data_IF_223516413811
#
_entry.id   IF_223516413811
#
_cell.length_a   1.000
_cell.length_b   1.000
_cell.length_c   1.000
_cell.angle_alpha   90.00
_cell.angle_beta   90.00
_cell.angle_gamma   90.00
#
_symmetry.space_group_name_H-M   'P 1'
#
loop_
_entity.id
_entity.type
_entity.pdbx_description
1 polymer ?
#
# COMPACT_ATOMS: atom_id res chain seq x y z
N UNK A 1 12.32 -30.22 -11.76
CA UNK A 1 12.21 -28.86 -11.79
C UNK A 1 11.45 -28.31 -10.28
N UNK A 2 11.86 -27.09 -10.26
CA UNK A 2 11.13 -26.35 -9.04
C UNK A 2 9.73 -25.68 -9.76
N UNK A 3 8.48 -26.52 -9.29
CA UNK A 3 7.22 -25.76 -9.90
C UNK A 3 7.40 -23.62 -9.69
N UNK A 4 6.61 -23.48 -10.93
CA UNK A 4 6.72 -22.11 -11.58
C UNK A 4 5.10 -21.42 -10.33
N UNK A 5 5.77 -21.55 -9.34
CA UNK A 5 4.49 -20.53 -8.34
C UNK A 5 3.91 -18.92 -8.96
N UNK A 6 2.81 -19.06 -9.08
CA UNK A 6 2.45 -17.96 -9.80
C UNK A 6 2.90 -17.01 -8.49
N UNK A 7 3.27 -15.55 -9.04
CA UNK A 7 3.17 -14.76 -8.00
C UNK A 7 1.96 -13.96 -7.98
N UNK A 8 1.29 -13.95 -6.74
CA UNK A 8 0.22 -14.13 -5.79
C UNK A 8 -0.06 -11.81 -6.00
N UNK A 9 -0.68 -11.30 -6.45
CA UNK A 9 -0.81 -10.21 -6.28
C UNK A 9 -1.63 -9.87 -4.97
N UNK A 10 -0.99 -8.95 -3.89
CA UNK A 10 -1.58 -8.83 -2.96
C UNK A 10 -1.75 -7.37 -2.52
N UNK A 11 -2.09 -6.91 -1.60
CA UNK A 11 -1.66 -5.65 -0.84
C UNK A 11 -0.63 -5.60 -0.10
N UNK A 12 -0.47 -4.36 0.61
CA UNK A 12 1.09 -4.75 1.27
C UNK A 12 0.77 -4.68 2.51
N UNK A 13 -0.45 -4.50 3.06
CA UNK A 13 -1.12 -4.87 4.34
C UNK A 13 -1.25 -6.31 4.58
N UNK A 14 -1.73 -6.87 3.47
CA UNK A 14 -1.93 -8.30 3.29
C UNK A 14 -0.47 -9.12 4.05
N UNK A 15 0.17 -8.63 3.02
CA UNK A 15 1.97 -9.39 3.83
C UNK A 15 2.00 -9.12 4.97
N UNK A 16 1.61 -7.66 5.51
CA UNK A 16 2.41 -7.07 6.71
C UNK A 16 2.16 -7.63 8.29
N UNK A 17 0.18 -7.69 7.75
CA UNK A 17 -0.67 -8.64 8.62
C UNK A 17 -0.67 -10.33 8.46
N UNK A 18 0.45 -10.65 7.12
CA UNK A 18 -0.08 -11.92 7.26
C UNK A 18 1.37 -12.81 7.86
N UNK A 19 1.02 -14.22 8.44
CA UNK A 19 2.16 -15.34 8.76
C UNK A 19 2.95 -15.71 7.99
N UNK A 20 3.88 -15.59 7.89
CA UNK A 20 5.27 -16.72 7.24
C UNK A 20 5.19 -17.91 8.00
N UNK A 21 4.61 -18.84 6.77
CA UNK A 21 4.96 -20.37 7.68
C UNK A 21 6.27 -20.99 7.00
N UNK A 22 7.35 -21.57 7.53
CA UNK A 22 8.95 -21.56 7.17
C UNK A 22 8.23 -23.19 7.05
N UNK A 23 8.68 -23.75 5.70
CA UNK A 23 8.53 -25.44 5.44
C UNK A 23 10.07 -25.91 6.00
N UNK A 24 10.76 -26.62 5.41
CA UNK A 24 11.89 -27.85 5.38
C UNK A 24 13.10 -26.97 5.38
N UNK A 25 12.89 -25.99 4.47
CA UNK A 25 14.19 -24.62 4.08
C UNK A 25 13.73 -23.90 3.47
N UNK A 26 14.65 -23.00 2.36
CA UNK A 26 14.38 -21.61 2.49
C UNK A 26 13.32 -21.62 1.25
N UNK A 27 12.78 -22.36 0.12
CA UNK A 27 12.49 -22.29 -0.71
C UNK A 27 10.76 -22.75 -0.63
N UNK A 28 10.78 -23.16 0.61
CA UNK A 28 9.08 -23.79 0.95
C UNK A 28 8.41 -23.03 1.93
N UNK A 29 9.20 -21.44 2.14
CA UNK A 29 8.83 -20.86 3.31
C UNK A 29 7.38 -19.72 2.04
N UNK A 30 6.35 -20.01 2.61
CA UNK A 30 4.85 -19.02 1.69
C UNK A 30 4.65 -17.96 3.11
N UNK A 31 3.72 -17.21 2.33
CA UNK A 31 2.92 -16.25 3.26
C UNK A 31 1.50 -16.25 3.25
N UNK A 32 1.07 -17.26 4.55
CA UNK A 32 -0.47 -17.08 4.58
C UNK A 32 -0.82 -15.56 5.17
N UNK A 33 -1.35 -15.23 3.66
CA UNK A 33 -2.86 -13.87 3.29
C UNK A 33 -3.55 -14.00 5.13
N UNK A 34 -3.77 -12.93 5.40
CA UNK A 34 -5.45 -12.85 6.29
C UNK A 34 -6.74 -13.55 5.90
N UNK A 35 -6.71 -13.02 4.32
CA UNK A 35 -7.13 -13.65 3.20
C UNK A 35 -7.38 -15.19 2.81
N UNK A 36 -6.54 -15.85 3.43
CA UNK A 36 -6.56 -17.59 4.07
C UNK A 36 -5.84 -17.78 2.74
N UNK A 37 -5.24 -16.67 1.37
CA UNK A 37 -4.53 -17.15 0.88
C UNK A 37 -2.89 -17.58 1.03
N UNK A 38 -2.41 -18.68 0.12
CA UNK A 38 -1.10 -19.10 0.72
C UNK A 38 -0.28 -18.78 -0.87
N UNK A 39 1.01 -17.85 -0.36
CA UNK A 39 2.05 -17.14 -1.47
C UNK A 39 3.46 -17.60 -0.93
N UNK A 40 4.16 -18.43 -2.03
CA UNK A 40 5.30 -18.55 -2.23
C UNK A 40 6.07 -17.72 -3.03
N UNK A 41 5.66 -16.48 -3.48
CA UNK A 41 6.20 -15.36 -4.41
C UNK A 41 4.81 -14.18 -4.07
N UNK A 42 4.79 -13.23 -4.03
CA UNK A 42 4.17 -11.97 -4.40
C UNK A 42 4.34 -10.98 -5.25
N UNK A 43 3.23 -9.81 -5.57
CA UNK A 43 3.61 -8.57 -6.17
C UNK A 43 3.15 -7.99 -6.38
N UNK A 44 3.58 -6.61 -6.27
CA UNK A 44 3.14 -5.68 -4.95
C UNK A 44 3.21 -4.56 -6.26
N UNK A 45 2.56 -3.65 -6.42
CA UNK A 45 2.10 -2.51 -7.53
C UNK A 45 2.25 -1.39 -6.15
N UNK A 46 3.44 -0.46 -6.42
CA UNK A 46 3.04 0.68 -5.30
C UNK A 46 4.30 1.73 -5.96
N UNK A 47 4.37 3.06 -4.68
CA UNK A 47 5.46 3.87 -5.48
C UNK A 47 6.67 3.81 -4.26
N UNK A 48 7.22 4.33 -4.73
CA UNK A 48 9.04 4.15 -4.84
C UNK A 48 8.85 5.84 -3.66
N UNK A 49 8.99 4.83 -2.25
CA UNK A 49 8.97 6.24 -1.05
C UNK A 49 10.57 6.12 -0.15
N UNK A 50 11.58 5.38 -0.59
CA UNK A 50 12.60 5.72 -0.08
C UNK A 50 14.06 5.04 -1.16
N UNK A 51 14.88 5.20 -1.34
CA UNK A 51 15.77 4.59 -2.05
C UNK A 51 17.19 4.59 -1.04
N UNK A 52 17.95 3.46 -0.86
CA UNK A 52 18.91 3.03 -0.35
C UNK A 52 19.82 2.67 -0.97
N UNK A 53 21.07 2.56 -1.38
CA UNK A 53 22.29 1.52 -2.06
C UNK A 53 23.68 1.59 -0.93
N UNK A 54 24.11 0.49 -1.06
CA UNK A 54 25.31 0.47 -0.37
C UNK A 54 26.31 0.92 -1.42
N UNK A 55 27.24 1.47 -0.74
CA UNK A 55 28.54 1.74 -1.58
C UNK A 55 29.66 0.66 -2.26
N UNK A 56 29.03 -0.57 -1.65
CA UNK A 56 29.81 -1.75 -2.25
C UNK A 56 29.30 -2.20 -3.19
N UNK A 57 27.48 -1.52 -3.62
CA UNK A 57 26.93 -2.47 -4.86
C UNK A 57 26.40 -3.82 -4.32
N UNK A 58 26.44 -4.43 -3.12
CA UNK A 58 25.58 -5.29 -2.87
C UNK A 58 24.47 -5.45 -1.86
N UNK A 59 23.90 -4.49 -1.84
CA UNK A 59 22.31 -4.40 -1.47
C UNK A 59 22.03 -2.76 -1.61
N UNK A 60 20.63 -3.31 -1.56
CA UNK A 60 19.86 -2.52 -2.01
C UNK A 60 18.60 -2.68 -1.63
N UNK A 61 18.00 -1.16 -0.73
CA UNK A 61 16.67 -1.03 0.16
C UNK A 61 15.51 0.18 -0.68
N UNK A 62 14.18 -0.42 -1.27
CA UNK A 62 13.42 0.24 -1.91
C UNK A 62 12.11 -0.11 -0.61
N UNK A 63 11.84 1.10 -0.26
CA UNK A 63 10.40 1.34 0.44
C UNK A 63 9.53 1.61 -0.63
N UNK A 64 8.19 1.00 -0.13
CA UNK A 64 7.36 0.95 -1.69
C UNK A 64 5.77 1.01 -0.69
N UNK A 65 4.49 2.05 -0.92
CA UNK A 65 3.76 2.59 -0.39
C UNK A 65 3.06 2.13 -1.32
N UNK A 66 1.50 1.07 -1.43
CA UNK A 66 0.93 1.24 -2.22
C UNK A 66 -0.90 1.85 -1.68
N UNK A 67 -0.86 2.62 -0.81
CA UNK A 67 -1.94 3.52 -0.11
C UNK A 67 -2.35 2.47 0.86
N UNK A 68 -2.15 1.08 1.19
CA UNK A 68 -2.56 -0.10 2.43
C UNK A 68 -1.44 -0.21 3.59
N UNK A 69 -0.46 -0.46 3.15
CA UNK A 69 0.69 -0.49 4.34
C UNK A 69 2.07 0.27 3.51
N UNK A 70 3.19 0.26 4.31
CA UNK A 70 4.44 0.29 3.60
C UNK A 70 5.62 -0.91 3.72
N UNK A 71 6.52 -1.47 3.01
CA UNK A 71 7.29 -2.52 3.03
C UNK A 71 8.48 -2.36 2.39
N UNK A 72 9.89 -2.52 3.03
CA UNK A 72 10.79 -2.88 2.28
C UNK A 72 11.10 -3.87 1.31
N UNK A 73 11.21 -3.69 0.20
CA UNK A 73 11.85 -4.46 -0.67
C UNK A 73 13.50 -4.85 -0.93
N UNK A 74 14.12 -5.86 -0.42
CA UNK A 74 15.72 -5.81 -0.23
C UNK A 74 16.43 -6.69 -1.87
N UNK A 75 17.59 -6.22 -2.34
CA UNK A 75 18.02 -6.79 -3.29
C UNK A 75 19.99 -7.21 -2.64
N UNK A 76 20.04 -8.38 -3.02
CA UNK A 76 21.40 -8.89 -2.62
C UNK A 76 22.48 -8.81 -4.13
N UNK A 77 23.94 -9.03 -3.76
CA UNK A 77 24.83 -8.78 -5.01
C UNK A 77 24.22 -8.59 -6.64
N UNK A 78 23.77 -9.49 -7.57
CA UNK A 78 23.54 -9.38 -8.99
C UNK A 78 22.27 -8.72 -8.80
N UNK A 79 21.22 -8.99 -8.16
CA UNK A 79 20.00 -8.49 -7.96
C UNK A 79 19.82 -6.68 -8.04
N UNK A 80 20.92 -6.45 -7.35
CA UNK A 80 20.95 -5.04 -7.08
C UNK A 80 20.64 -3.67 -8.12
N UNK A 81 21.25 -4.67 -9.64
CA UNK A 81 21.01 -3.80 -10.85
C UNK A 81 19.14 -3.80 -11.19
N UNK A 82 18.20 -4.46 -10.31
CA UNK A 82 16.98 -4.73 -10.39
C UNK A 82 16.26 -3.71 -9.71
N UNK A 83 17.00 -3.26 -8.67
CA UNK A 83 16.73 -1.78 -7.88
C UNK A 83 17.01 -0.51 -8.36
N UNK A 84 18.37 -0.94 -9.20
CA UNK A 84 18.71 0.66 -9.83
C UNK A 84 17.95 1.31 -10.87
N UNK A 85 17.00 0.71 -11.43
CA UNK A 85 15.98 0.67 -12.43
C UNK A 85 14.59 1.68 -11.73
N UNK A 86 14.86 1.83 -10.54
CA UNK A 86 13.96 2.77 -9.99
C UNK A 86 14.34 3.48 -8.91
N UNK A 87 13.70 5.02 -9.23
CA UNK A 87 13.83 6.18 -8.12
C UNK A 87 12.90 6.36 -7.27
N UNK A 88 13.33 7.15 -6.19
CA UNK A 88 11.88 7.42 -5.17
C UNK A 88 10.85 8.51 -5.85
N UNK A 89 9.77 8.41 -5.95
CA UNK A 89 8.73 8.78 -6.87
C UNK A 89 8.15 7.72 -8.12
N UNK A 90 8.56 7.16 -8.80
CA UNK A 90 8.39 5.99 -9.29
C UNK A 90 7.26 4.69 -9.08
N UNK A 91 6.30 4.65 -9.39
CA UNK A 91 5.52 3.43 -9.59
C UNK A 91 6.24 2.09 -10.37
N UNK A 92 6.50 1.27 -9.15
CA UNK A 92 6.67 0.19 -9.64
C UNK A 92 6.07 -1.28 -9.00
N UNK A 93 6.04 -2.29 -10.08
CA UNK A 93 5.47 -3.65 -10.00
C UNK A 93 6.66 -4.83 -9.69
N UNK A 94 6.71 -5.08 -8.39
CA UNK A 94 7.50 -5.53 -7.74
C UNK A 94 7.20 -7.06 -7.84
N UNK A 95 7.93 -8.38 -7.73
CA UNK A 95 7.90 -9.31 -7.72
C UNK A 95 9.16 -10.24 -6.41
N UNK A 96 8.77 -11.16 -5.86
CA UNK A 96 9.60 -11.28 -4.90
C UNK A 96 9.07 -12.36 -3.90
N UNK A 97 9.71 -12.97 -3.17
CA UNK A 97 9.44 -13.97 -1.98
C UNK A 97 9.33 -13.03 -0.73
N UNK A 98 8.37 -13.28 0.33
CA UNK A 98 8.56 -12.50 1.31
C UNK A 98 9.44 -13.19 1.97
N UNK A 99 9.92 -12.40 2.99
CA UNK A 99 11.31 -13.17 4.51
C UNK A 99 10.64 -12.23 5.58
N UNK A 100 11.37 -12.65 6.31
CA UNK A 100 11.39 -11.67 7.63
C UNK A 100 12.69 -11.69 8.65
N UNK A 101 13.59 -10.81 9.07
CA UNK A 101 14.32 -10.41 9.41
C UNK A 101 14.35 -9.79 10.96
N UNK A 102 14.76 -10.04 11.73
CA UNK A 102 14.36 -9.22 13.14
C UNK A 102 12.88 -8.91 13.50
N UNK A 103 12.24 -9.61 12.95
CA UNK A 103 10.49 -9.74 13.11
C UNK A 103 9.83 -8.93 12.19
N UNK A 104 10.71 -7.78 11.49
CA UNK A 104 10.29 -7.38 10.12
C UNK A 104 9.89 -8.09 8.55
N UNK A 105 9.22 -7.91 8.17
CA UNK A 105 8.82 -8.38 6.54
C UNK A 105 9.55 -7.83 5.93
N UNK A 106 9.94 -8.23 4.95
CA UNK A 106 11.03 -7.88 3.71
C UNK A 106 10.16 -8.68 2.45
N UNK A 107 10.28 -7.62 0.98
CA UNK A 107 10.10 -8.51 -0.23
C UNK A 107 11.53 -8.46 -0.87
N UNK A 108 11.81 -9.88 -0.70
CA UNK A 108 13.46 -10.63 -1.43
C UNK A 108 13.10 -10.03 -3.10
N UNK A 109 13.77 -9.35 -4.00
CA UNK A 109 13.52 -8.57 -5.39
C UNK A 109 14.05 -10.08 -5.97
N UNK A 110 12.93 -10.45 -6.61
CA UNK A 110 13.06 -11.27 -7.87
C UNK A 110 12.88 -10.28 -9.15
N UNK A 111 12.43 -9.62 -9.35
CA UNK A 111 11.87 -8.89 -10.31
C UNK A 111 11.20 -7.04 -10.21
N UNK A 112 11.53 -6.28 -10.95
CA UNK A 112 11.31 -4.79 -10.50
C UNK A 112 11.08 -4.22 -11.92
N UNK A 113 9.98 -3.71 -12.41
CA UNK A 113 8.97 -3.07 -13.60
C UNK A 113 8.74 -1.82 -12.80
N UNK A 114 9.43 -0.79 -13.70
CA UNK A 114 8.84 0.84 -13.54
C UNK A 114 7.38 0.90 -14.26
N UNK A 115 6.14 1.38 -13.83
CA UNK A 115 5.32 1.81 -14.72
C UNK A 115 4.88 3.10 -15.16
N UNK A 116 5.23 3.59 -16.02
CA UNK A 116 4.78 4.84 -16.57
C UNK A 116 3.47 5.41 -16.64
N UNK A 117 2.44 4.74 -16.88
CA UNK A 117 1.01 4.95 -16.83
C UNK A 117 -0.13 4.75 -15.48
N UNK A 118 -0.09 5.83 -14.54
CA UNK A 118 -0.03 5.65 -13.19
C UNK A 118 -2.09 5.13 -13.48
N UNK A 119 -2.24 5.16 -14.62
CA UNK A 119 -3.97 4.12 -14.43
C UNK A 119 -3.72 2.89 -13.89
N UNK A 120 -2.57 2.42 -14.44
CA UNK A 120 -2.31 0.84 -13.49
C UNK A 120 -2.20 0.45 -11.88
N UNK A 121 -2.25 1.59 -11.63
CA UNK A 121 -2.76 1.71 -10.05
C UNK A 121 -4.30 1.72 -9.70
N UNK A 122 -5.26 2.57 -10.66
CA UNK A 122 -6.75 2.22 -10.57
C UNK A 122 -6.75 1.08 -10.86
N UNK A 123 -5.91 0.39 -11.84
CA UNK A 123 -6.39 -1.05 -12.46
C UNK A 123 -6.07 -2.09 -11.39
N UNK A 124 -5.28 -1.88 -10.77
CA UNK A 124 -4.45 -2.92 -9.74
C UNK A 124 -5.70 -3.04 -8.21
N UNK A 125 -6.12 -1.84 -8.12
CA UNK A 125 -7.01 -1.62 -6.79
C UNK A 125 -8.04 -2.33 -7.20
N UNK A 126 -8.91 -2.11 -8.46
CA UNK A 126 -9.68 -3.11 -9.11
C UNK A 126 -9.27 -4.67 -9.13
N UNK A 127 -8.36 -5.06 -9.42
CA UNK A 127 -8.26 -6.38 -9.46
C UNK A 127 -8.00 -6.87 -7.97
N UNK A 128 -7.30 -5.93 -7.36
CA UNK A 128 -6.96 -6.81 -5.20
C UNK A 128 -8.65 -6.76 -4.84
N UNK A 129 -9.73 -5.75 -5.19
CA UNK A 129 -11.28 -5.56 -4.89
C UNK A 129 -11.84 -6.37 -5.32
N UNK A 130 -11.72 -7.15 -6.82
CA UNK A 130 -12.62 -8.27 -6.94
C UNK A 130 -12.10 -9.35 -6.45
N UNK A 131 -10.58 -9.74 -6.55
CA UNK A 131 -10.67 -10.55 -5.78
C UNK A 131 -10.89 -11.24 -4.45
N UNK A 132 -10.54 -9.79 -3.34
CA UNK A 132 -11.13 -10.29 -2.00
C UNK A 132 -12.76 -10.15 -2.05
N UNK A 133 -13.47 -9.68 -3.13
CA UNK A 133 -15.12 -10.27 -2.86
C UNK A 133 -14.82 -11.16 -3.43
N UNK A 134 -14.37 -12.07 -4.12
CA UNK A 134 -14.59 -13.30 -4.68
C UNK A 134 -14.24 -14.26 -3.42
N UNK A 135 -13.31 -13.61 -2.74
CA UNK A 135 -12.62 -14.94 -1.38
C UNK A 135 -13.54 -14.98 -0.39
N UNK A 136 -14.80 -13.78 -0.17
CA UNK A 136 -15.40 -13.39 0.94
C UNK A 136 -14.95 -12.59 1.74
N UNK A 137 -13.98 -11.84 1.29
CA UNK A 137 -13.30 -10.83 2.37
C UNK A 137 -14.81 -9.43 2.09
N UNK A 138 -14.58 -8.87 3.45
CA UNK A 138 -15.10 -7.45 3.57
C UNK A 138 -14.07 -6.90 2.60
N UNK A 139 -14.39 -6.41 1.62
CA UNK A 139 -14.02 -4.43 0.97
C UNK A 139 -13.89 -3.55 1.77
N UNK A 140 -13.61 -3.23 2.89
CA UNK A 140 -13.62 -2.18 3.63
C UNK A 140 -13.05 -0.83 2.59
N UNK A 141 -14.24 -0.43 1.70
CA UNK A 141 -14.10 1.15 0.75
C UNK A 141 -14.09 1.99 2.01
N UNK A 142 -13.10 2.56 2.68
CA UNK A 142 -12.84 3.19 3.57
C UNK A 142 -12.73 4.23 2.41
N UNK A 143 -13.85 4.92 2.20
CA UNK A 143 -13.52 6.58 1.95
C UNK A 143 -12.64 7.49 3.00
N UNK A 144 -11.87 7.82 2.26
CA UNK A 144 -10.78 9.09 2.70
C UNK A 144 -11.30 9.88 3.94
N UNK A 145 -12.22 9.59 5.04
CA UNK A 145 -12.37 10.42 6.10
C UNK A 145 -11.05 10.51 6.81
N UNK A 146 -10.76 11.97 6.45
CA UNK A 146 -9.84 12.54 7.12
C UNK A 146 -9.95 12.34 8.61
N UNK A 147 -9.13 11.55 9.45
CA UNK A 147 -9.33 11.37 10.61
C UNK A 147 -9.93 12.52 11.54
N UNK A 148 -10.71 11.87 12.91
CA UNK A 148 -11.28 12.48 13.54
C UNK A 148 -10.16 13.30 14.39
N UNK A 149 -10.05 14.74 13.66
CA UNK A 149 -8.91 15.88 14.24
C UNK A 149 -9.98 16.29 15.31
N UNK A 150 -10.15 16.18 16.73
CA UNK A 150 -11.36 16.78 17.72
C UNK A 150 -11.45 18.50 16.84
N UNK A 151 -10.22 19.72 16.51
CA UNK A 151 -10.83 20.59 16.21
C UNK A 151 -11.25 20.62 14.81
N UNK A 152 -10.91 19.88 13.80
CA UNK A 152 -12.16 19.78 12.42
C UNK A 152 -13.44 19.48 12.60
N UNK A 153 -13.73 18.83 13.80
CA UNK A 153 -14.89 18.16 14.07
C UNK A 153 -15.67 19.17 14.97
N UNK A 154 -15.30 20.81 15.74
CA UNK A 154 -15.73 21.12 16.33
C UNK A 154 -15.53 22.53 15.28
N UNK A 155 -15.15 23.03 14.34
CA UNK A 155 -15.50 23.82 13.09
C UNK A 155 -16.38 23.53 12.55
N UNK A 156 -16.18 21.89 12.21
CA UNK A 156 -17.17 21.50 11.24
C UNK A 156 -18.93 21.31 11.71
N UNK A 157 -19.19 21.24 13.25
CA UNK A 157 -20.42 21.64 13.69
C UNK A 157 -20.55 22.66 13.76
N UNK A 158 -19.93 23.78 13.93
CA UNK A 158 -20.01 25.26 14.35
C UNK A 158 -20.47 25.86 12.67
N UNK A 159 -19.95 25.53 11.50
CA UNK A 159 -20.28 25.15 10.27
C UNK A 159 -21.65 25.04 10.03
N UNK A 160 -22.03 23.60 10.46
CA UNK A 160 -23.66 23.20 10.38
C UNK A 160 -24.23 24.31 10.91
N UNK A 161 -23.88 24.29 12.02
CA UNK A 161 -25.32 25.04 13.44
C UNK A 161 -25.75 26.47 12.53
N UNK A 162 -24.55 27.49 12.09
CA UNK A 162 -24.50 28.58 11.35
C UNK A 162 -24.92 28.33 9.73
N UNK A 163 -25.22 27.27 9.50
CA UNK A 163 -25.99 27.16 8.16
C UNK A 163 -27.65 26.88 8.77
N UNK A 164 -27.71 26.05 9.76
CA UNK A 164 -28.98 25.24 9.94
C UNK A 164 -29.65 26.91 10.78
N UNK A 165 -29.22 27.68 10.73
CA UNK A 165 -29.41 29.06 11.92
C UNK A 165 -29.64 30.61 10.53
N UNK A 166 -28.89 30.15 9.33
CA UNK A 166 -29.62 30.93 8.59
C UNK A 166 -29.95 30.79 7.75
N UNK A 167 -29.92 29.25 7.22
CA UNK A 167 -30.97 29.13 5.85
C UNK A 167 -32.65 29.13 6.34
N UNK A 168 -33.01 30.19 5.45
CA UNK A 168 -34.29 30.03 5.43
C UNK A 168 -34.77 29.46 4.12
N UNK A 169 -34.40 28.49 4.12
CA UNK A 169 -34.93 27.76 2.44
C UNK A 169 -34.20 28.00 1.72
N UNK A 170 -33.16 28.95 1.18
CA UNK A 170 -32.15 29.35 -0.22
C UNK A 170 -31.08 29.07 -0.10
N UNK A 171 -30.61 28.31 0.76
CA UNK A 171 -29.14 28.09 1.51
C UNK A 171 -28.20 29.96 2.15
N UNK A 172 -27.07 29.46 2.66
CA UNK A 172 -26.32 30.68 2.94
C UNK A 172 -25.38 30.66 2.25
N UNK A 173 -24.98 32.18 1.89
CA UNK A 173 -23.76 32.98 1.31
C UNK A 173 -22.33 32.10 2.09
N UNK A 174 -21.74 31.79 1.89
CA UNK A 174 -20.16 31.26 2.34
C UNK A 174 -19.53 32.40 3.31
N UNK A 175 -19.34 33.41 2.38
CA UNK A 175 -18.96 34.66 3.30
C UNK A 175 -19.36 35.12 4.67
N UNK A 176 -20.90 34.79 5.01
CA UNK A 176 -21.43 34.89 6.16
C UNK A 176 -20.82 33.81 7.60
N UNK A 177 -20.62 32.58 6.57
CA UNK A 177 -20.78 31.28 7.49
C UNK A 177 -19.12 31.61 7.98
N UNK A 178 -17.98 32.05 7.64
CA UNK A 178 -16.55 32.64 7.62
C UNK A 178 -16.41 33.71 8.55
N UNK A 179 -17.25 34.44 8.41
CA UNK A 179 -17.69 36.00 9.61
C UNK A 179 -17.87 35.40 10.83
N UNK A 180 -19.06 34.34 10.90
CA UNK A 180 -19.89 33.99 12.00
C UNK A 180 -19.20 32.97 12.88
N UNK A 181 -18.43 31.92 12.18
CA UNK A 181 -17.62 30.83 12.74
C UNK A 181 -16.08 31.56 12.68
N UNK A 182 -16.31 32.68 12.66
CA UNK A 182 -14.37 33.01 12.56
C UNK A 182 -13.08 32.51 12.24
N UNK A 183 -13.63 31.74 11.08
CA UNK A 183 -12.36 30.70 9.96
C UNK A 183 -11.84 31.70 9.28
#
# INVERSE_FOLDING_TARGET
>A
MPTRDTALKVRIKDITAGELKKGEGDWDTHLLTPLNEEAGRVRVLGTVVSRFMREDGKYAVLTLDDATDTITTRAFNEDVLLAEKAAEGDIVDVIGRVAEYEGEKYIGIESVFKIDDPNWETVRKLELALKIKDLGGDVEVKEEKAGPDPESDSQKLKVKETIDRLDEGSGVKYLYIIEECGL
#
